data_IF_580618372620
#
_entry.id   IF_580618372620
#
_cell.length_a   1.000
_cell.length_b   1.000
_cell.length_c   1.000
_cell.angle_alpha   90.00
_cell.angle_beta   90.00
_cell.angle_gamma   90.00
#
_symmetry.space_group_name_H-M   'P 1'
#
loop_
_entity.id
_entity.type
_entity.pdbx_description
1 polymer ?
#
# COMPACT_ATOMS: atom_id res chain seq x y z
N UNK A 1 -14.11 13.56 12.14
CA UNK A 1 -13.64 11.76 12.09
C UNK A 1 -14.01 11.57 10.62
N UNK A 2 -13.50 12.25 9.50
CA UNK A 2 -14.18 12.16 8.55
C UNK A 2 -13.80 10.94 7.54
N UNK A 3 -12.73 9.60 8.47
CA UNK A 3 -12.09 8.43 7.94
C UNK A 3 -13.14 6.90 8.36
N UNK A 4 -14.34 7.89 9.16
CA UNK A 4 -15.19 6.07 9.66
C UNK A 4 -16.14 5.36 8.26
N UNK A 5 -16.23 4.26 8.12
CA UNK A 5 -16.80 3.68 7.43
C UNK A 5 -18.34 3.64 8.05
N UNK A 6 -19.55 3.82 6.61
CA UNK A 6 -20.70 3.94 7.73
C UNK A 6 -21.22 2.61 8.60
N UNK A 7 -21.84 2.94 10.06
CA UNK A 7 -22.00 2.19 11.10
C UNK A 7 -21.05 1.55 11.63
N UNK A 8 -19.83 1.98 11.38
CA UNK A 8 -18.88 1.57 12.84
C UNK A 8 -17.97 2.80 12.91
N UNK A 9 -17.82 3.60 14.08
CA UNK A 9 -16.65 4.39 14.53
C UNK A 9 -15.37 4.06 14.32
N UNK A 10 -14.66 4.85 13.98
CA UNK A 10 -13.27 4.09 14.18
C UNK A 10 -12.67 4.63 15.58
N UNK A 11 -12.78 4.00 16.59
CA UNK A 11 -11.61 4.23 17.39
C UNK A 11 -10.56 5.04 17.45
N UNK A 12 -9.91 5.68 18.78
CA UNK A 12 -8.61 6.38 18.47
C UNK A 12 -8.28 7.76 19.12
N UNK A 13 -7.78 8.38 18.68
CA UNK A 13 -7.66 10.04 18.79
C UNK A 13 -8.60 10.73 18.40
N UNK A 14 -9.52 11.43 18.35
CA UNK A 14 -10.22 11.97 17.65
C UNK A 14 -10.32 13.48 17.05
N UNK A 15 -8.58 13.59 17.64
CA UNK A 15 -7.85 15.03 17.20
C UNK A 15 -6.60 14.66 16.37
N UNK A 16 -6.50 13.24 16.75
CA UNK A 16 -4.91 12.79 15.64
C UNK A 16 -5.42 11.73 14.21
N UNK A 17 -4.03 11.60 14.02
CA UNK A 17 -3.97 10.52 12.70
C UNK A 17 -4.15 9.15 13.42
N UNK A 18 -4.95 7.83 13.03
CA UNK A 18 -4.78 6.50 13.46
C UNK A 18 -3.51 6.38 12.46
N UNK A 19 -3.34 5.14 13.55
CA UNK A 19 -1.73 4.47 13.37
C UNK A 19 -2.01 3.27 12.19
N UNK A 20 -1.19 3.00 11.54
CA UNK A 20 -1.01 1.75 10.71
C UNK A 20 -2.23 0.42 11.37
N UNK A 21 -1.47 0.42 12.72
CA UNK A 21 -2.26 -0.79 13.69
C UNK A 21 -3.74 -0.51 13.83
N UNK A 22 -4.11 0.51 13.93
CA UNK A 22 -5.59 1.26 14.39
C UNK A 22 -6.57 0.49 13.34
N UNK A 23 -6.03 1.68 12.39
CA UNK A 23 -6.43 1.23 10.64
C UNK A 23 -6.55 -0.52 10.67
N UNK A 24 -5.69 -1.07 10.77
CA UNK A 24 -5.85 -2.48 10.30
C UNK A 24 -6.78 -3.08 10.82
N UNK A 25 -7.19 -2.82 12.30
CA UNK A 25 -8.31 -3.57 13.35
C UNK A 25 -9.17 -3.03 13.16
N UNK A 26 -9.51 -1.81 12.68
CA UNK A 26 -10.76 -1.36 12.70
C UNK A 26 -10.80 -1.87 11.18
N UNK A 27 -10.77 -2.24 9.80
CA UNK A 27 -11.07 -3.01 8.58
C UNK A 27 -11.24 -4.39 8.96
N UNK A 28 -10.64 -4.89 9.76
CA UNK A 28 -11.00 -6.78 11.14
C UNK A 28 -12.12 -6.55 11.57
N UNK A 29 -12.28 -5.36 12.41
CA UNK A 29 -13.97 -4.92 13.18
C UNK A 29 -14.82 -4.99 12.15
N UNK A 30 -14.64 -4.39 11.18
CA UNK A 30 -15.87 -3.75 10.45
C UNK A 30 -15.51 -4.88 9.64
N UNK A 31 -15.08 -5.83 8.89
CA UNK A 31 -15.30 -7.14 8.45
C UNK A 31 -16.71 -8.17 9.28
N UNK A 32 -15.85 -7.99 10.43
CA UNK A 32 -16.63 -9.19 11.23
C UNK A 32 -17.70 -8.35 11.42
N UNK A 33 -18.22 -7.60 12.06
CA UNK A 33 -19.33 -6.79 12.71
C UNK A 33 -20.80 -7.11 11.67
N UNK A 34 -19.84 -6.72 10.51
CA UNK A 34 -21.02 -6.58 9.30
C UNK A 34 -21.29 -7.88 8.79
N UNK A 35 -20.62 -9.38 9.37
CA UNK A 35 -20.33 -10.57 8.41
C UNK A 35 -20.01 -10.57 7.21
N UNK A 36 -19.12 -9.62 6.81
CA UNK A 36 -18.45 -9.96 5.24
C UNK A 36 -17.97 -11.29 4.61
N UNK A 37 -18.82 -11.73 3.33
CA UNK A 37 -18.50 -12.48 2.95
C UNK A 37 -17.00 -12.73 2.07
N UNK A 38 -16.11 -12.28 2.91
CA UNK A 38 -14.50 -12.12 2.75
C UNK A 38 -13.77 -13.56 2.26
N UNK A 39 -13.65 -13.75 1.19
CA UNK A 39 -12.69 -14.67 0.81
C UNK A 39 -11.21 -14.56 0.45
N UNK A 40 -10.56 -14.90 1.78
CA UNK A 40 -9.26 -14.53 1.66
C UNK A 40 -7.75 -15.61 1.13
N UNK A 41 -7.04 -15.35 0.76
CA UNK A 41 -6.40 -16.62 -0.03
C UNK A 41 -6.68 -16.67 -1.26
N UNK A 42 -7.27 -15.62 -1.50
CA UNK A 42 -7.78 -16.15 -2.85
C UNK A 42 -7.61 -15.18 -4.16
N UNK A 43 -6.31 -16.03 -4.82
CA UNK A 43 -5.59 -14.71 -5.84
C UNK A 43 -6.53 -14.91 -6.86
N UNK A 44 -6.89 -13.80 -7.82
CA UNK A 44 -7.63 -13.62 -8.67
C UNK A 44 -6.88 -13.23 -9.76
N UNK A 45 -6.44 -14.51 -11.02
CA UNK A 45 -5.63 -14.60 -12.16
C UNK A 45 -5.86 -14.32 -13.20
N UNK A 46 -7.30 -14.28 -13.71
CA UNK A 46 -7.62 -14.26 -14.62
C UNK A 46 -9.59 -13.30 -14.28
N UNK A 47 -9.53 -12.57 -15.48
CA UNK A 47 -10.97 -12.71 -15.30
C UNK A 47 -11.59 -12.64 -17.46
N UNK A 48 -12.18 -12.92 -17.29
CA UNK A 48 -12.92 -13.20 -18.82
C UNK A 48 -14.95 -12.75 -18.77
N UNK A 49 -15.19 -11.75 -19.76
CA UNK A 49 -16.43 -11.67 -20.06
C UNK A 49 -17.25 -12.42 -21.37
N UNK A 50 -17.92 -12.90 -20.97
CA UNK A 50 -18.49 -13.28 -21.93
C UNK A 50 -20.57 -13.55 -21.59
N UNK A 51 -21.06 -13.78 -22.33
CA UNK A 51 -22.56 -13.39 -22.28
C UNK A 51 -23.12 -12.86 -21.21
N UNK A 52 -22.88 -11.83 -20.61
CA UNK A 52 -22.65 -10.92 -19.84
C UNK A 52 -23.36 -11.18 -18.71
N UNK A 53 -21.64 -12.48 -18.22
CA UNK A 53 -21.00 -12.80 -17.02
C UNK A 53 -19.59 -12.39 -17.14
N UNK A 54 -19.20 -11.87 -16.16
CA UNK A 54 -17.98 -12.53 -15.75
C UNK A 54 -17.33 -13.30 -15.12
N UNK A 55 -16.44 -14.70 -15.63
CA UNK A 55 -15.50 -15.63 -15.25
C UNK A 55 -14.43 -15.06 -14.69
N UNK A 56 -13.96 -15.36 -13.37
CA UNK A 56 -13.00 -14.89 -12.39
C UNK A 56 -12.14 -16.53 -12.00
N UNK A 57 -10.94 -16.62 -13.31
CA UNK A 57 -10.14 -17.85 -12.53
C UNK A 57 -9.54 -17.27 -11.47
N UNK A 58 -9.49 -17.91 -10.16
CA UNK A 58 -8.37 -17.80 -9.18
C UNK A 58 -7.98 -19.37 -8.50
N UNK A 59 -6.95 -18.91 -7.50
CA UNK A 59 -6.23 -20.25 -7.31
C UNK A 59 -6.48 -21.11 -6.14
N UNK A 60 -8.49 -21.09 -6.32
CA UNK A 60 -9.25 -21.67 -5.41
C UNK A 60 -10.29 -22.34 -6.65
N UNK A 61 -10.15 -21.81 -8.00
CA UNK A 61 -11.59 -22.56 -8.69
C UNK A 61 -11.91 -21.50 -9.45
N UNK A 62 -12.72 -21.52 -10.50
CA UNK A 62 -13.70 -20.56 -11.28
C UNK A 62 -14.93 -19.75 -10.45
N UNK A 63 -15.25 -18.82 -10.29
CA UNK A 63 -16.40 -17.62 -9.85
C UNK A 63 -16.82 -17.36 -10.88
N UNK A 64 -18.10 -16.74 -10.84
CA UNK A 64 -19.20 -16.06 -12.20
C UNK A 64 -19.98 -15.39 -10.95
N UNK A 65 -19.63 -14.01 -12.09
CA UNK A 65 -20.53 -12.58 -11.67
C UNK A 65 -21.15 -12.26 -12.95
N UNK A 66 -22.11 -11.40 -12.33
CA UNK A 66 -22.97 -10.15 -13.58
C UNK A 66 -22.15 -9.25 -13.17
N UNK A 67 -21.64 -8.84 -11.88
CA UNK A 67 -21.02 -7.70 -11.88
C UNK A 67 -19.46 -7.39 -11.51
N UNK A 68 -19.00 -6.52 -11.47
CA UNK A 68 -17.42 -6.74 -11.24
C UNK A 68 -17.02 -5.33 -11.03
N UNK A 69 -16.29 -5.61 -9.65
CA UNK A 69 -15.31 -4.68 -9.52
C UNK A 69 -14.53 -4.62 -8.83
N UNK A 70 -13.57 -3.96 -9.57
CA UNK A 70 -11.87 -3.88 -9.31
C UNK A 70 -11.43 -3.01 -8.22
N UNK A 71 -10.95 -3.56 -6.96
CA UNK A 71 -10.59 -2.57 -6.16
C UNK A 71 -9.00 -3.52 -5.54
N UNK A 72 -7.85 -3.45 -6.89
CA UNK A 72 -7.01 -4.27 -6.38
C UNK A 72 -5.89 -2.85 -6.04
N UNK A 73 -5.99 -1.71 -6.14
CA UNK A 73 -5.17 -0.76 -5.86
C UNK A 73 -4.42 -0.04 -7.05
N UNK A 74 -3.71 1.02 -7.34
CA UNK A 74 -3.33 1.62 -7.92
C UNK A 74 -1.38 1.10 -8.38
N UNK A 75 -0.74 1.31 -6.69
CA UNK A 75 0.17 1.53 -6.54
C UNK A 75 1.63 0.45 -6.20
N UNK A 76 1.37 -0.85 -7.07
CA UNK A 76 1.69 -2.17 -6.75
C UNK A 76 3.20 -2.22 -7.34
N UNK A 77 3.10 -1.85 -8.35
CA UNK A 77 4.42 -1.68 -9.18
C UNK A 77 4.91 -0.73 -9.31
N UNK A 78 6.49 -0.70 -8.83
CA UNK A 78 7.30 0.36 -8.69
C UNK A 78 7.73 0.86 -9.84
N UNK A 79 7.82 1.90 -10.23
CA UNK A 79 8.03 2.89 -10.77
C UNK A 79 9.35 3.53 -11.20
N UNK A 80 10.63 2.53 -11.50
CA UNK A 80 12.24 2.73 -11.27
C UNK A 80 12.67 3.41 -12.66
N UNK A 81 13.39 4.69 -12.74
CA UNK A 81 13.34 5.64 -14.25
C UNK A 81 14.66 4.61 -14.72
N UNK A 82 14.76 4.64 -15.79
CA UNK A 82 15.66 4.23 -16.47
C UNK A 82 17.27 4.71 -16.51
N UNK A 83 17.35 5.83 -16.07
CA UNK A 83 18.57 6.49 -15.46
C UNK A 83 18.96 6.05 -14.06
N UNK A 84 18.40 5.12 -13.43
CA UNK A 84 19.02 4.35 -12.15
C UNK A 84 20.12 3.34 -12.52
N UNK A 85 20.01 2.47 -13.76
CA UNK A 85 20.97 2.01 -13.81
C UNK A 85 22.04 2.60 -14.57
N UNK A 86 22.00 3.68 -14.81
CA UNK A 86 23.64 4.49 -15.49
C UNK A 86 23.98 5.10 -14.00
N UNK A 87 24.22 4.94 -12.94
CA UNK A 87 24.20 5.27 -11.19
C UNK A 87 25.58 4.60 -11.27
N UNK A 88 26.65 4.63 -10.76
CA UNK A 88 27.80 3.95 -10.13
C UNK A 88 27.29 2.78 -8.81
N UNK A 89 27.85 1.50 -9.21
CA UNK A 89 27.33 0.53 -8.37
C UNK A 89 27.65 0.77 -6.45
N UNK A 90 28.56 1.72 -6.15
CA UNK A 90 28.80 2.30 -4.63
C UNK A 90 27.57 3.17 -4.39
N UNK A 91 26.61 3.71 -5.15
CA UNK A 91 25.56 4.40 -4.61
C UNK A 91 24.54 3.49 -4.43
N UNK A 92 24.10 3.47 -3.25
CA UNK A 92 23.06 2.44 -2.39
C UNK A 92 21.68 2.84 -3.04
N UNK A 93 20.88 2.72 -4.18
CA UNK A 93 19.71 2.92 -4.30
C UNK A 93 18.26 1.81 -3.58
N UNK A 94 17.53 2.96 -3.10
CA UNK A 94 16.36 1.95 -2.66
C UNK A 94 15.17 2.86 -3.50
N UNK A 95 13.92 1.67 -3.49
CA UNK A 95 13.01 2.17 -4.12
C UNK A 95 12.12 2.61 -2.58
N UNK A 96 10.65 3.62 -3.04
CA UNK A 96 10.05 4.01 -1.32
C UNK A 96 9.74 2.84 -0.59
N UNK A 97 8.71 2.13 -1.49
CA UNK A 97 8.28 0.26 -1.24
C UNK A 97 9.60 -0.32 -0.69
N UNK A 98 10.59 -0.13 -0.56
CA UNK A 98 11.84 -1.35 0.08
C UNK A 98 12.32 -0.20 1.37
N UNK A 99 12.00 1.08 1.16
CA UNK A 99 12.65 1.68 2.98
C UNK A 99 11.10 1.81 3.75
N UNK A 100 11.75 1.33 4.95
CA UNK A 100 11.38 1.19 6.23
C UNK A 100 11.85 1.57 7.12
N UNK A 101 12.98 2.09 7.68
CA UNK A 101 13.67 2.76 8.68
C UNK A 101 14.99 3.28 8.15
N UNK A 102 15.01 4.55 9.02
CA UNK A 102 16.41 5.17 8.43
C UNK A 102 17.52 4.61 8.52
N UNK A 103 17.62 3.33 9.22
CA UNK A 103 19.08 2.55 9.08
C UNK A 103 19.38 1.52 7.50
N UNK A 104 18.53 1.96 7.15
CA UNK A 104 18.65 1.37 5.89
C UNK A 104 19.61 2.45 4.95
N UNK A 105 20.02 3.27 5.52
CA UNK A 105 20.47 4.90 5.22
C UNK A 105 22.17 4.23 5.19
N UNK A 106 22.95 4.83 3.99
CA UNK A 106 24.06 4.42 4.71
C UNK A 106 24.57 6.07 5.25
N UNK A 107 25.68 6.49 5.94
CA UNK A 107 26.07 7.75 6.83
C UNK A 107 26.29 8.62 5.60
N UNK A 108 25.98 9.73 5.34
CA UNK A 108 26.31 10.70 4.18
C UNK A 108 25.10 11.27 3.34
N UNK A 109 24.90 11.81 2.42
CA UNK A 109 24.48 12.68 1.83
C UNK A 109 23.11 11.59 1.27
N UNK A 110 21.87 11.77 1.21
CA UNK A 110 20.55 11.27 0.85
C UNK A 110 20.16 12.00 -0.11
N UNK A 111 19.57 11.68 -0.75
CA UNK A 111 18.96 12.41 -2.43
C UNK A 111 17.66 11.37 -2.61
N UNK A 112 16.64 12.14 -2.50
CA UNK A 112 15.40 11.65 -2.41
C UNK A 112 14.46 11.82 -4.15
N UNK A 113 14.50 10.76 -4.98
CA UNK A 113 13.94 11.37 -6.03
C UNK A 113 12.18 11.06 -6.24
N UNK A 114 11.26 12.26 -6.55
CA UNK A 114 10.22 12.43 -6.50
C UNK A 114 9.39 12.69 -5.08
N UNK A 115 8.33 14.01 -5.72
CA UNK A 115 7.66 14.91 -4.68
C UNK A 115 6.11 14.30 -4.70
N UNK A 116 6.26 13.11 -4.37
CA UNK A 116 4.57 12.37 -3.84
C UNK A 116 4.84 12.24 -2.41
N UNK A 117 3.90 12.54 -1.81
CA UNK A 117 3.56 12.33 -0.39
C UNK A 117 4.60 10.83 0.69
N UNK A 118 4.71 10.15 0.16
CA UNK A 118 6.18 9.19 0.23
C UNK A 118 7.45 9.51 0.31
N UNK A 119 7.46 10.24 -0.59
CA UNK A 119 9.05 10.94 -1.20
C UNK A 119 9.07 12.24 0.03
N UNK A 120 8.10 13.04 0.32
CA UNK A 120 8.03 14.26 1.09
C UNK A 120 8.53 13.52 2.42
N UNK A 121 7.52 12.65 3.09
CA UNK A 121 7.98 11.79 3.86
C UNK A 121 9.05 11.12 4.51
N UNK A 122 9.78 10.86 3.24
CA UNK A 122 11.17 10.01 3.63
C UNK A 122 11.82 10.73 3.54
N UNK A 123 12.35 12.18 2.80
CA UNK A 123 12.97 12.94 2.93
C UNK A 123 12.78 13.78 4.42
N UNK A 124 11.67 14.17 4.97
CA UNK A 124 11.71 14.48 6.24
C UNK A 124 12.83 13.84 7.21
N UNK A 125 12.15 12.30 7.08
CA UNK A 125 13.03 11.43 7.67
C UNK A 125 14.16 11.09 7.87
N UNK A 126 14.53 11.42 6.79
CA UNK A 126 16.57 11.42 6.33
C UNK A 126 16.81 12.07 6.73
N UNK A 127 16.78 13.39 6.81
CA UNK A 127 17.20 14.79 7.41
C UNK A 127 17.10 14.45 9.08
N UNK A 128 16.53 13.91 9.63
CA UNK A 128 16.32 13.81 11.08
C UNK A 128 17.41 12.63 10.94
N UNK A 129 17.96 12.06 10.74
CA UNK A 129 18.87 11.08 11.09
C UNK A 129 20.47 11.63 10.31
N UNK A 130 20.68 12.66 9.52
CA UNK A 130 21.68 13.02 8.99
C UNK A 130 22.12 14.56 10.21
N UNK A 131 20.63 14.55 10.68
CA UNK A 131 21.44 15.87 11.80
C UNK A 131 21.17 15.40 13.48
N UNK A 132 21.42 14.11 13.39
CA UNK A 132 20.91 13.76 15.11
C UNK A 132 22.45 12.42 15.21
N UNK A 133 23.32 12.79 14.51
CA UNK A 133 24.80 12.09 14.94
C UNK A 133 25.55 13.35 15.74
#
# INVERSE_FOLDING_TARGET
MYDALPGLPLEGDAHGFPTKNEIVSYLKQYANEFNLPIQLQTEVIKVQHQDDIFYIETNQGILQSKNLIIATGAFQTPRIPAFSQKLSSDIKQLHSSQYKKPIQLKEGNVLVVGGGNSGAQIACFSIKACIGG
#
